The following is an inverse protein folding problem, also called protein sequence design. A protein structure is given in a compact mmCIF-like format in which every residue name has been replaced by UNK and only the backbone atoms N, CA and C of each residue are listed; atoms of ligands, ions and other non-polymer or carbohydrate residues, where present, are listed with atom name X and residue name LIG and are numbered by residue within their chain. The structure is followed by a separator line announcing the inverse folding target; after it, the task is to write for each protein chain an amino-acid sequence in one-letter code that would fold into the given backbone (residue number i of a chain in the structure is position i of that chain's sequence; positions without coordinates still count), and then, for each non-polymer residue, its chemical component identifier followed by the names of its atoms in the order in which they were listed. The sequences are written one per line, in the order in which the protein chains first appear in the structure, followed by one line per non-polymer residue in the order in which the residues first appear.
data_IF_582292052983
#
_entry.id   IF_582292052983
#
_cell.length_a   1.000
_cell.length_b   1.000
_cell.length_c   1.000
_cell.angle_alpha   90.00
_cell.angle_beta   90.00
_cell.angle_gamma   90.00
#
_symmetry.space_group_name_H-M   'P 1'
#
loop_
_entity.id
_entity.type
_entity.pdbx_description
1 polymer ?
#
# COMPACT_ATOMS: atom_id res chain seq x y z
N UNK A 1 -26.58 -14.73 13.33
CA UNK A 1 -26.03 -14.53 12.01
C UNK A 1 -25.70 -13.46 11.47
N UNK A 2 -26.42 -12.30 11.54
CA UNK A 2 -25.53 -11.26 10.88
C UNK A 2 -24.71 -10.80 11.74
N UNK A 3 -24.54 -10.70 12.85
CA UNK A 3 -22.66 -10.35 13.96
C UNK A 3 -21.55 -11.65 12.98
N UNK A 4 -21.69 -12.68 12.42
CA UNK A 4 -20.67 -13.62 11.97
C UNK A 4 -20.30 -12.84 10.99
N UNK A 5 -21.42 -12.27 10.03
CA UNK A 5 -20.86 -11.73 8.77
C UNK A 5 -20.36 -10.26 8.74
N UNK A 6 -20.86 -9.57 9.84
CA UNK A 6 -20.30 -8.00 10.18
C UNK A 6 -18.56 -8.32 10.53
N UNK A 7 -18.22 -9.54 11.42
CA UNK A 7 -16.95 -9.70 11.72
C UNK A 7 -16.13 -10.33 10.92
N UNK A 8 -16.69 -11.20 9.77
CA UNK A 8 -16.22 -11.73 8.91
C UNK A 8 -15.67 -10.44 7.73
N UNK A 9 -16.52 -9.41 7.61
CA UNK A 9 -16.22 -8.39 6.52
C UNK A 9 -15.46 -7.28 7.49
N UNK A 10 -15.40 -7.23 8.60
CA UNK A 10 -14.53 -6.30 9.32
C UNK A 10 -13.10 -6.85 9.36
N UNK A 11 -12.97 -8.29 9.63
CA UNK A 11 -11.58 -9.03 9.27
C UNK A 11 -11.27 -8.74 7.93
N UNK A 12 -12.25 -8.78 6.66
CA UNK A 12 -11.53 -8.46 5.27
C UNK A 12 -10.86 -6.96 5.06
N UNK A 13 -12.16 -6.62 5.92
CA UNK A 13 -11.26 -4.45 5.72
C UNK A 13 -10.37 -4.40 6.60
N UNK A 14 -9.97 -5.17 7.70
CA UNK A 14 -8.71 -4.99 8.55
C UNK A 14 -7.65 -5.46 7.35
N UNK A 15 -7.32 -6.71 6.58
CA UNK A 15 -6.42 -7.35 6.09
C UNK A 15 -6.37 -6.61 4.77
N UNK A 16 -7.58 -5.94 3.59
CA UNK A 16 -7.67 -5.31 3.46
C UNK A 16 -6.60 -3.58 3.55
N UNK A 17 -7.12 -3.24 4.27
CA UNK A 17 -6.77 -1.82 5.20
C UNK A 17 -5.00 -1.92 5.61
N UNK A 18 -4.48 -3.07 6.36
CA UNK A 18 -2.92 -3.66 6.34
C UNK A 18 -2.41 -3.13 5.09
N UNK A 19 -2.83 -3.67 4.30
CA UNK A 19 -2.35 -4.11 2.95
C UNK A 19 -2.10 -2.67 1.93
N UNK A 20 -3.14 -1.79 2.57
CA UNK A 20 -3.10 -0.38 1.94
C UNK A 20 -1.78 0.62 2.72
N UNK A 21 -2.23 0.24 4.07
CA UNK A 21 -1.05 0.63 5.06
C UNK A 21 -0.18 0.45 4.33
N UNK A 22 1.11 -0.57 4.09
CA UNK A 22 1.80 -0.71 3.90
C UNK A 22 2.78 0.04 2.81
N UNK A 23 1.57 0.05 1.36
CA UNK A 23 1.82 1.06 0.12
C UNK A 23 1.44 2.49 0.96
N UNK A 24 1.22 3.14 1.70
CA UNK A 24 1.02 4.20 2.24
C UNK A 24 1.34 5.03 3.36
N UNK A 25 1.90 3.75 3.54
CA UNK A 25 3.24 3.97 4.56
C UNK A 25 4.40 4.38 3.74
N UNK A 26 5.00 3.64 2.93
CA UNK A 26 6.42 3.46 1.88
C UNK A 26 5.80 5.19 1.54
N UNK A 27 4.89 5.65 1.15
CA UNK A 27 5.14 6.21 0.02
C UNK A 27 4.96 7.42 1.39
N UNK A 28 3.96 7.41 2.46
CA UNK A 28 4.33 8.70 3.49
C UNK A 28 5.70 9.28 4.46
N UNK A 29 6.94 7.77 4.25
CA UNK A 29 8.17 8.35 3.67
C UNK A 29 8.41 8.70 3.12
N UNK A 30 8.65 8.50 2.25
CA UNK A 30 9.28 8.87 0.89
C UNK A 30 8.32 10.53 0.82
N UNK A 31 7.15 10.93 0.87
CA UNK A 31 7.02 12.34 0.78
C UNK A 31 6.51 13.16 2.34
N UNK A 32 7.19 12.29 3.21
CA UNK A 32 7.38 12.93 4.35
C UNK A 32 8.78 13.58 4.55
N UNK A 33 9.97 12.55 4.08
CA UNK A 33 11.68 13.17 4.22
C UNK A 33 11.49 13.87 2.40
N UNK A 34 11.05 13.65 1.59
CA UNK A 34 11.66 14.18 0.24
C UNK A 34 10.75 15.03 -0.13
N UNK A 35 9.46 15.17 -0.06
CA UNK A 35 8.80 16.44 -0.50
C UNK A 35 8.25 15.92 -1.77
N UNK A 36 8.45 14.90 -2.42
CA UNK A 36 8.64 14.68 -3.58
C UNK A 36 7.02 13.72 -3.75
N UNK A 37 6.37 14.79 -4.75
CA UNK A 37 5.43 13.29 -5.39
C UNK A 37 5.52 12.71 -6.23
N UNK A 38 5.32 11.37 -5.95
CA UNK A 38 5.94 9.98 -6.65
C UNK A 38 4.69 9.03 -7.02
N UNK A 39 3.67 9.34 -8.49
CA UNK A 39 2.91 8.18 -8.56
C UNK A 39 3.66 6.84 -9.13
N UNK A 40 5.04 6.58 -9.34
CA UNK A 40 5.27 5.72 -9.70
C UNK A 40 5.66 4.35 -8.90
N UNK A 41 5.22 5.04 -7.52
CA UNK A 41 4.91 4.28 -6.32
C UNK A 41 4.27 3.20 -6.33
N UNK A 42 2.94 3.13 -7.00
CA UNK A 42 2.02 2.14 -7.19
C UNK A 42 2.61 1.06 -8.63
N UNK A 43 3.74 1.67 -8.90
CA UNK A 43 4.25 0.38 -10.30
C UNK A 43 5.24 -0.40 -9.04
N UNK A 44 5.91 -0.32 -8.50
CA UNK A 44 6.67 -1.06 -7.53
C UNK A 44 5.93 -2.04 -6.73
N UNK A 45 4.40 -1.54 -6.26
CA UNK A 45 3.87 -2.61 -5.84
C UNK A 45 3.19 -4.15 -6.70
N UNK A 46 3.01 -3.36 -7.97
CA UNK A 46 3.16 -4.10 -9.43
C UNK A 46 4.67 -4.61 -9.48
N UNK A 47 5.59 -4.02 -10.10
CA UNK A 47 7.07 -5.12 -9.78
C UNK A 47 7.48 -5.89 -8.68
N UNK A 48 7.29 -5.42 -7.48
CA UNK A 48 7.13 -6.69 -6.33
C UNK A 48 6.53 -7.65 -6.44
N UNK A 49 4.57 -7.72 -7.22
CA UNK A 49 3.78 -8.72 -7.21
C UNK A 49 4.36 -9.34 -8.39
N UNK A 50 4.57 -9.25 -9.12
CA UNK A 50 5.07 -9.87 -10.81
C UNK A 50 6.80 -10.89 -10.49
N UNK A 51 7.27 -10.07 -9.78
CA UNK A 51 9.20 -10.88 -9.37
C UNK A 51 8.69 -11.72 -8.38
N UNK A 52 7.74 -11.84 -7.29
CA UNK A 52 7.22 -13.03 -6.13
C UNK A 52 6.47 -13.96 -7.35
N UNK A 53 5.58 -13.33 -7.84
CA UNK A 53 5.04 -14.43 -9.11
C UNK A 53 6.12 -15.11 -10.11
N UNK A 54 6.76 -14.54 -10.71
CA UNK A 54 8.56 -15.40 -11.12
C UNK A 54 9.05 -16.17 -10.57
N UNK A 55 9.36 -15.19 -9.64
CA UNK A 55 10.29 -16.34 -8.14
C UNK A 55 9.90 -17.84 -7.83
N UNK A 56 8.31 -17.31 -7.85
CA UNK A 56 7.61 -18.35 -6.90
C UNK A 56 7.46 -19.60 -7.84
N UNK A 57 7.03 -19.27 -9.08
CA UNK A 57 7.21 -20.52 -10.03
C UNK A 57 8.89 -20.75 -10.34
N UNK A 58 9.63 -19.97 -10.21
CA UNK A 58 10.88 -20.77 -10.69
C UNK A 58 11.42 -21.18 -9.58
N UNK A 59 10.79 -21.21 -7.67
CA UNK A 59 11.67 -21.72 -6.96
C UNK A 59 10.58 -23.15 -6.75
N UNK A 60 9.27 -22.99 -6.90
CA UNK A 60 8.08 -23.90 -6.55
C UNK A 60 8.25 -23.37 -4.89
N UNK A 61 8.73 -21.89 -4.48
CA UNK A 61 7.95 -21.44 -3.20
C UNK A 61 7.82 -19.81 -3.03
N UNK A 62 6.61 -20.09 -2.59
CA UNK A 62 5.92 -18.79 -2.28
C UNK A 62 6.52 -17.93 -1.51
N UNK A 63 7.13 -18.71 0.19
CA UNK A 63 8.13 -17.53 0.65
C UNK A 63 9.42 -16.92 -0.05
N UNK A 64 10.04 -18.20 -0.79
CA UNK A 64 11.44 -17.62 -1.61
C UNK A 64 10.99 -16.44 -2.27
N UNK A 65 9.99 -16.28 -3.41
CA UNK A 65 9.28 -15.72 -4.18
C UNK A 65 9.23 -14.24 -3.30
N UNK A 66 7.99 -14.31 -2.22
CA UNK A 66 8.17 -12.73 -1.63
C UNK A 66 9.32 -12.48 -0.81
N UNK A 67 10.19 -13.31 -0.54
CA UNK A 67 11.37 -12.31 -0.08
C UNK A 67 12.43 -12.02 -1.24
N UNK A 68 12.16 -12.52 -2.13
CA UNK A 68 13.25 -12.54 -3.55
C UNK A 68 12.62 -11.20 -4.01
N UNK A 69 11.74 -11.13 -3.87
CA UNK A 69 10.36 -9.85 -4.55
C UNK A 69 10.99 -8.54 -3.47
N UNK A 70 11.13 -9.05 -2.80
CA UNK A 70 11.25 -7.68 -1.50
C UNK A 70 12.77 -7.50 -1.57
N UNK A 71 13.56 -8.43 -1.52
CA UNK A 71 14.81 -7.74 -1.80
C UNK A 71 15.42 -7.06 -3.27
N UNK A 72 14.67 -7.57 -4.47
CA UNK A 72 14.79 -6.73 -5.64
C UNK A 72 14.13 -5.70 -5.97
N UNK A 73 12.82 -5.92 -5.84
CA UNK A 73 12.32 -4.56 -5.71
C UNK A 73 12.52 -3.15 -4.66
N UNK A 74 13.31 -3.27 -4.17
CA UNK A 74 13.83 -2.57 -3.22
C UNK A 74 15.32 -2.16 -3.32
N UNK A 75 16.08 -3.21 -3.94
CA UNK A 75 17.13 -2.79 -4.75
C UNK A 75 16.68 -1.81 -6.04
N UNK A 76 15.98 -2.38 -6.69
CA UNK A 76 15.47 -1.74 -7.75
C UNK A 76 14.81 -0.13 -7.45
N UNK A 77 13.80 -0.34 -6.41
CA UNK A 77 13.57 1.27 -5.93
C UNK A 77 14.87 2.17 -5.36
N UNK A 78 15.71 1.41 -4.97
CA UNK A 78 17.14 2.06 -4.55
C UNK A 78 17.68 3.03 -6.03
N UNK A 79 18.41 1.75 -6.73
CA UNK A 79 18.63 2.69 -8.11
C UNK A 79 17.81 3.33 -8.73
N UNK A 80 16.51 3.58 -8.73
CA UNK A 80 15.52 4.07 -9.46
C UNK A 80 15.70 5.42 -8.66
N UNK A 81 15.56 5.53 -7.62
CA UNK A 81 15.85 6.66 -6.57
C UNK A 81 17.33 7.41 -6.83
N UNK A 82 18.10 6.73 -6.74
CA UNK A 82 19.38 7.44 -7.10
C UNK A 82 20.08 7.70 -8.20
N UNK A 83 19.23 7.06 -9.67
CA UNK A 83 19.36 7.31 -10.90
C UNK A 83 18.69 8.46 -11.43
N UNK A 84 17.62 8.19 -11.23
CA UNK A 84 16.37 9.22 -11.39
C UNK A 84 15.76 10.32 -11.04
N UNK A 85 14.85 9.39 -9.93
CA UNK A 85 13.98 10.42 -9.22
C UNK A 85 14.79 11.52 -8.00
N UNK A 86 16.08 11.24 -7.72
CA UNK A 86 17.18 12.12 -6.89
C UNK A 86 16.98 13.41 -8.17
N UNK A 87 16.96 13.59 -9.15
CA UNK A 87 17.34 14.68 -10.42
C UNK A 87 16.25 15.84 -10.14
N UNK A 88 14.71 14.83 -9.72
CA UNK A 88 13.68 15.64 -9.76
C UNK A 88 13.37 16.19 -8.75
N UNK A 89 14.27 16.43 -7.43
CA UNK A 89 13.67 16.18 -5.84
C UNK A 89 13.87 18.53 -6.08
N UNK A 90 14.56 18.85 -7.00
CA UNK A 90 15.35 20.05 -7.36
C UNK A 90 13.92 20.49 -8.54
N UNK A 91 13.00 20.28 -8.79
CA UNK A 91 11.92 20.45 -9.97
C UNK A 91 10.90 20.57 -8.99
N UNK A 92 10.27 21.74 -9.57
CA UNK A 92 8.75 21.84 -9.45
C UNK A 92 7.79 20.34 -9.61
N UNK A 93 6.48 21.12 -8.64
CA UNK A 93 5.89 19.66 -8.55
C UNK A 93 5.01 19.05 -9.78
N UNK A 94 4.84 20.14 -10.77
CA UNK A 94 4.61 19.33 -12.17
C UNK A 94 5.30 18.37 -12.71
N UNK A 95 6.89 19.35 -12.96
CA UNK A 95 7.64 18.10 -13.16
C UNK A 95 7.81 16.76 -12.37
N UNK A 96 7.58 17.18 -10.99
CA UNK A 96 7.82 16.02 -10.64
C UNK A 96 6.45 14.61 -10.90
N UNK A 97 5.44 15.19 -11.41
CA UNK A 97 4.21 14.46 -11.60
C UNK A 97 4.25 13.53 -12.84
N UNK A 98 4.65 14.78 -13.54
CA UNK A 98 4.56 14.42 -15.02
C UNK A 98 5.69 13.29 -15.04
N UNK A 99 7.44 13.26 -14.53
CA UNK A 99 7.99 12.60 -14.88
C UNK A 99 7.74 10.84 -14.43
N UNK A 100 7.11 11.02 -13.09
CA UNK A 100 6.70 9.79 -12.29
C UNK A 100 5.27 9.73 -13.38
N UNK A 101 4.56 10.02 -13.91
CA UNK A 101 3.80 9.52 -14.73
C UNK A 101 4.52 9.01 -15.85
N UNK A 102 5.05 9.39 -16.49
CA UNK A 102 5.96 8.92 -17.61
C UNK A 102 6.94 7.32 -17.14
N UNK A 103 7.01 7.37 -15.81
CA UNK A 103 8.03 5.94 -15.19
C UNK A 103 6.94 4.95 -15.43
N UNK A 104 5.20 5.44 -14.74
CA UNK A 104 4.11 4.65 -14.72
C UNK A 104 4.20 3.68 -16.39
N UNK A 105 4.29 4.55 -17.02
CA UNK A 105 4.23 3.71 -18.68
C UNK A 105 5.25 2.93 -19.08
N UNK A 106 6.37 3.59 -18.55
CA UNK A 106 7.37 2.83 -18.72
C UNK A 106 7.91 1.84 -17.74
N UNK A 107 7.41 1.48 -16.54
CA UNK A 107 7.41 0.18 -15.82
C UNK A 107 5.66 -0.33 -16.26
N UNK A 108 5.13 -0.20 -16.90
CA UNK A 108 3.67 -1.45 -17.33
C UNK A 108 4.79 -1.89 -18.32
N UNK A 109 4.96 -0.94 -19.34
CA UNK A 109 5.32 -1.51 -20.41
C UNK A 109 6.48 -2.06 -20.52
N UNK A 110 7.39 -1.69 -19.82
CA UNK A 110 8.35 -2.63 -19.25
C UNK A 110 8.56 -3.93 -18.57
N UNK A 111 7.47 -4.22 -17.56
CA UNK A 111 6.90 -5.50 -16.98
C UNK A 111 5.99 -6.28 -18.25
N UNK A 112 5.28 -5.46 -18.95
CA UNK A 112 4.81 -6.69 -20.18
C UNK A 112 5.54 -6.98 -21.05
N UNK A 113 6.40 -6.31 -21.39
CA UNK A 113 8.00 -6.89 -22.01
C UNK A 113 8.59 -8.03 -21.76
N UNK A 114 8.67 -8.05 -20.18
CA UNK A 114 9.52 -8.98 -19.59
C UNK A 114 9.09 -10.59 -19.24
N UNK A 115 7.26 -9.77 -18.60
CA UNK A 115 7.03 -10.90 -17.75
C UNK A 115 5.64 -11.38 -18.76
N UNK A 116 5.37 -10.71 -19.64
CA UNK A 116 3.59 -10.44 -20.00
C UNK A 116 2.71 -9.93 -19.85
N UNK A 117 1.45 -9.81 -19.92
CA UNK A 117 0.05 -9.28 -19.31
C UNK A 117 -0.14 -9.17 -17.76
N UNK A 118 0.04 -10.54 -17.03
CA UNK A 118 -0.32 -11.00 -16.29
C UNK A 118 0.24 -12.37 -15.88
N UNK A 119 0.44 -13.01 -14.33
CA UNK A 119 1.55 -14.17 -14.25
C UNK A 119 0.60 -14.72 -12.86
N UNK A 120 0.51 -16.33 -13.02
CA UNK A 120 -0.29 -16.37 -12.18
C UNK A 120 0.52 -16.97 -10.62
N UNK A 121 -0.26 -16.23 -9.53
CA UNK A 121 0.24 -16.51 -7.76
C UNK A 121 -0.62 -17.04 -7.42
N UNK A 122 0.01 -18.29 -6.72
CA UNK A 122 -1.29 -18.90 -6.03
C UNK A 122 -0.49 -19.00 -4.60
N UNK A 123 -1.78 -18.55 -3.53
CA UNK A 123 -1.31 -18.73 -1.82
C UNK A 123 -0.58 -20.24 -1.96
N UNK A 124 0.03 -20.23 -0.89
CA UNK A 124 0.43 -21.37 -0.36
C UNK A 124 -0.37 -22.16 -0.02
N UNK A 125 -0.47 -23.84 -1.00
CA UNK A 125 -0.95 -24.82 -0.24
C UNK A 125 -1.37 -25.54 1.24
N UNK A 126 -0.69 -24.87 2.36
CA UNK A 126 -0.34 -25.57 3.44
C UNK A 126 -1.81 -24.58 3.82
N UNK A 127 -1.88 -23.18 3.32
CA UNK A 127 -2.71 -21.51 3.99
C UNK A 127 -3.79 -21.65 3.09
N UNK A 128 -3.96 -22.86 2.19
CA UNK A 128 -5.16 -22.98 1.27
C UNK A 128 -6.77 -23.45 2.20
N UNK A 129 -6.77 -23.75 3.05
CA UNK A 129 -7.48 -24.44 3.85
C UNK A 129 -8.35 -23.15 4.58
N UNK A 130 -9.88 -23.44 5.51
CA UNK A 130 -10.33 -22.04 6.33
C UNK A 130 -9.97 -22.53 7.64
N UNK A 131 -10.09 -21.71 8.52
CA UNK A 131 -9.79 -22.33 9.48
C UNK A 131 -11.59 -21.55 10.54
N UNK A 132 -11.39 -22.30 11.17
CA UNK A 132 -12.76 -21.86 12.51
C UNK A 132 -11.96 -21.35 13.70
N UNK A 133 -12.12 -19.63 13.32
CA UNK A 133 -11.67 -18.46 14.70
C UNK A 133 -12.89 -18.42 15.85
N UNK A 134 -14.13 -18.70 15.65
CA UNK A 134 -14.69 -19.00 16.51
C UNK A 134 -16.11 -19.62 15.85
N UNK A 135 -17.11 -20.61 16.58
CA UNK A 135 -18.39 -21.41 16.57
C UNK A 135 -18.96 -20.50 15.41
N UNK A 136 -18.88 -21.13 14.37
CA UNK A 136 -19.59 -20.93 12.75
C UNK A 136 -18.84 -19.69 11.86
N UNK A 137 -17.77 -19.15 12.38
CA UNK A 137 -16.99 -18.16 11.50
C UNK A 137 -15.76 -19.28 10.94
N UNK A 138 -16.14 -19.36 9.64
CA UNK A 138 -14.54 -20.32 8.89
C UNK A 138 -13.92 -18.28 8.10
N UNK A 139 -12.40 -19.28 8.24
CA UNK A 139 -12.24 -17.82 7.49
C UNK A 139 -10.66 -18.20 7.07
N UNK A 140 -10.82 -17.81 5.70
CA UNK A 140 -9.26 -18.24 5.20
C UNK A 140 -7.96 -18.60 5.94
N UNK A 141 -6.99 -19.00 6.22
CA UNK A 141 -5.56 -18.74 6.37
C UNK A 141 -5.11 -18.37 6.28
N UNK A 142 -4.99 -17.99 4.82
CA UNK A 142 -4.29 -17.19 4.16
C UNK A 142 -4.31 -15.79 4.06
N UNK A 143 -5.65 -15.26 4.57
CA UNK A 143 -6.05 -14.07 4.56
C UNK A 143 -5.44 -13.52 6.27
N UNK A 144 -5.63 -14.84 7.31
CA UNK A 144 -4.90 -14.27 8.58
C UNK A 144 -3.65 -14.24 8.38
N UNK A 145 -2.89 -14.92 7.64
CA UNK A 145 -1.55 -14.60 7.06
C UNK A 145 -1.23 -13.32 7.00
N UNK A 146 -1.77 -12.41 6.17
CA UNK A 146 -1.96 -11.26 5.82
C UNK A 146 -1.93 -10.31 6.92
N UNK A 147 -3.10 -10.30 7.51
CA UNK A 147 -3.07 -9.76 8.88
C UNK A 147 -2.45 -9.92 9.51
N UNK A 148 -1.80 -11.08 10.22
CA UNK A 148 -0.75 -10.82 10.71
C UNK A 148 0.71 -10.36 10.52
N UNK A 149 0.92 -10.85 9.03
CA UNK A 149 2.69 -9.69 8.45
C UNK A 149 1.77 -8.33 8.10
N UNK A 150 0.92 -7.82 7.81
CA UNK A 150 0.61 -6.59 7.95
C UNK A 150 0.50 -6.10 9.27
N UNK A 151 0.33 -6.35 10.55
CA UNK A 151 0.72 -6.46 11.62
C UNK A 151 1.45 -6.29 11.85
N UNK A 152 2.78 -7.39 11.96
CA UNK A 152 4.02 -7.30 12.25
C UNK A 152 4.76 -6.16 11.42
N UNK A 153 4.79 -6.10 10.43
CA UNK A 153 5.32 -4.70 9.44
C UNK A 153 5.15 -3.22 9.77
N UNK A 154 3.95 -3.55 10.39
CA UNK A 154 3.13 -2.17 11.05
C UNK A 154 4.18 -1.88 12.35
N UNK A 155 4.25 -2.56 13.18
CA UNK A 155 4.44 -2.57 14.44
C UNK A 155 6.04 -2.05 14.24
N UNK A 156 7.43 -3.25 12.97
CA UNK A 156 8.31 -2.99 12.68
C UNK A 156 8.78 -1.80 12.14
N UNK A 157 7.83 -1.33 11.48
CA UNK A 157 7.65 0.19 11.06
C UNK A 157 7.76 1.32 11.76
N UNK A 158 7.03 1.08 12.98
CA UNK A 158 6.76 1.72 13.92
C UNK A 158 8.10 2.06 14.79
N UNK A 159 8.63 0.69 15.27
CA UNK A 159 10.10 0.60 16.17
C UNK A 159 10.77 1.28 15.39
N UNK A 160 11.38 1.32 14.14
CA UNK A 160 12.14 1.50 12.97
C UNK A 160 12.37 3.06 12.82
N UNK A 161 10.62 3.86 13.11
CA UNK A 161 10.89 4.93 12.56
C UNK A 161 11.05 5.80 14.50
N UNK A 162 10.37 4.78 15.29
CA UNK A 162 10.81 5.87 16.39
C UNK A 162 11.65 5.68 17.43
N UNK A 163 12.09 3.62 17.10
CA UNK A 163 13.24 3.94 18.04
C UNK A 163 14.78 3.36 17.73
N UNK A 164 15.13 3.66 16.34
CA UNK A 164 16.21 3.09 15.61
C UNK A 164 16.88 4.78 15.46
N UNK A 165 18.61 4.55 15.05
CA UNK A 165 19.07 6.25 14.70
C UNK A 165 18.75 6.19 13.47
N UNK A 166 18.39 5.48 12.61
CA UNK A 166 17.73 5.86 10.80
C UNK A 166 16.26 6.45 11.69
N UNK A 167 15.20 5.63 12.39
CA UNK A 167 14.08 6.82 12.37
C UNK A 167 14.63 7.95 12.76
N UNK A 168 15.70 8.61 13.73
CA UNK A 168 15.86 9.79 14.11
C UNK A 168 16.54 11.02 12.95
N UNK A 169 17.46 10.18 12.17
CA UNK A 169 17.90 10.83 10.82
C UNK A 169 16.95 11.31 9.93
N UNK A 170 15.72 10.29 9.62
CA UNK A 170 14.65 10.42 8.89
C UNK A 170 13.55 11.55 9.36
N UNK A 171 13.26 11.89 10.52
CA UNK A 171 12.93 12.77 11.44
C UNK A 171 13.11 14.19 11.36
N UNK A 172 14.87 14.25 11.76
CA UNK A 172 15.69 15.65 11.23
C UNK A 172 15.78 15.71 10.23
N UNK A 173 15.98 14.56 9.04
CA UNK A 173 15.80 15.34 7.55
C UNK A 173 14.18 15.26 6.89
N UNK A 174 13.48 15.26 8.07
CA UNK A 174 11.81 15.41 7.32
C UNK A 174 11.70 16.86 7.72
N UNK A 175 12.11 17.11 9.10
CA UNK A 175 12.34 18.62 9.59
C UNK A 175 13.00 19.74 8.96
N UNK A 176 14.09 19.53 9.09
CA UNK A 176 15.39 20.48 8.76
C UNK A 176 16.63 19.93 7.56
N UNK A 177 16.33 19.97 6.50
CA UNK A 177 17.36 19.07 5.50
C UNK A 177 18.83 20.13 5.67
N UNK A 178 18.56 21.04 5.53
CA UNK A 178 19.99 21.98 5.94
C UNK A 178 20.68 21.86 7.14
N UNK A 179 19.93 21.85 8.27
CA UNK A 179 20.50 21.62 9.29
C UNK A 179 21.12 19.59 9.74
N UNK A 180 20.07 19.30 9.22
CA UNK A 180 20.78 17.90 9.05
C UNK A 180 22.11 17.63 8.59
N UNK A 181 22.40 18.17 7.27
CA UNK A 181 23.07 17.97 6.42
C UNK A 181 24.57 18.97 7.61
N UNK A 182 24.44 20.00 7.79
CA UNK A 182 25.05 20.72 8.80
C UNK A 182 25.71 20.01 9.92
N UNK A 183 24.79 18.96 10.34
CA UNK A 183 25.07 17.60 11.89
C UNK A 183 25.87 16.72 10.87
N UNK A 184 26.54 16.60 9.64
CA UNK A 184 27.16 15.47 9.30
C UNK A 184 26.18 14.28 8.80
N UNK A 185 24.49 14.54 8.67
CA UNK A 185 24.03 13.53 7.82
C UNK A 185 23.89 13.56 6.62
N UNK A 186 24.18 12.66 6.11
CA UNK A 186 24.11 12.06 4.60
C UNK A 186 22.80 12.19 3.81
N UNK A 187 22.49 13.27 3.13
CA UNK A 187 21.02 12.89 2.78
C UNK A 187 20.35 12.35 1.87
N UNK A 188 20.92 12.65 1.00
CA UNK A 188 21.05 11.16 -0.42
C UNK A 188 21.26 10.24 0.37
N UNK A 189 22.07 9.50 0.62
CA UNK A 189 21.98 7.91 1.60
C UNK A 189 21.13 8.05 2.14
N UNK A 190 20.28 8.87 2.90
CA UNK A 190 19.02 8.59 3.77
C UNK A 190 17.93 8.46 2.59
N UNK A 191 18.11 9.36 1.79
CA UNK A 191 16.39 8.79 0.64
C UNK A 191 16.58 7.74 -0.25
N UNK A 192 17.92 7.19 -0.36
CA UNK A 192 17.87 6.28 -0.99
C UNK A 192 17.55 4.72 0.16
N UNK A 193 17.93 4.87 1.42
CA UNK A 193 17.32 3.89 2.06
C UNK A 193 15.82 3.96 2.91
N UNK A 194 15.48 5.22 2.78
CA UNK A 194 14.19 5.23 2.66
C UNK A 194 12.98 4.98 1.88
N UNK A 195 13.91 5.41 0.38
CA UNK A 195 13.18 5.11 -0.88
C UNK A 195 13.13 3.06 -1.29
N UNK A 196 13.94 2.55 -0.66
CA UNK A 196 14.33 1.33 -0.76
C UNK A 196 13.44 0.31 0.71
N UNK A 197 13.33 1.03 1.49
CA UNK A 197 11.95 0.40 2.51
C UNK A 197 10.91 0.48 1.68
N UNK A 198 10.21 1.85 1.32
CA UNK A 198 9.41 2.27 1.15
C UNK A 198 8.85 0.99 -0.29
N UNK A 199 10.03 1.18 -1.02
CA UNK A 199 9.81 -0.05 -2.36
C UNK A 199 9.35 -1.84 -1.76
N UNK A 200 10.07 -2.19 -0.75
CA UNK A 200 10.06 -3.20 -0.01
C UNK A 200 8.56 -3.79 0.59
N UNK A 201 8.08 -2.19 1.30
CA UNK A 201 6.68 -2.47 1.97
C UNK A 201 5.63 -2.70 0.52
N UNK A 202 5.99 -2.01 -0.40
CA UNK A 202 5.36 -2.06 -1.76
C UNK A 202 5.26 -3.22 -2.38
N UNK A 203 6.47 -4.16 -2.28
CA UNK A 203 6.23 -5.14 -2.74
C UNK A 203 6.15 -6.54 -2.03
N UNK A 204 6.14 -6.16 -0.49
CA UNK A 204 5.12 -6.98 -0.01
C UNK A 204 3.77 -7.13 0.10
N UNK A 205 2.93 -6.11 -0.19
CA UNK A 205 1.76 -5.54 -0.18
C UNK A 205 1.52 -6.16 -1.97
N UNK A 206 2.08 -5.97 -2.89
CA UNK A 206 1.80 -6.77 -4.01
C UNK A 206 2.21 -7.98 -4.43
N UNK A 207 2.61 -8.84 -3.30
CA UNK A 207 2.99 -10.45 -3.31
C UNK A 207 2.16 -11.05 -2.90
N UNK A 208 1.63 -10.23 -1.52
CA UNK A 208 1.04 -10.96 -0.67
C UNK A 208 -0.70 -10.72 -0.95
N UNK A 209 -1.17 -10.08 -2.17
CA UNK A 209 -2.12 -9.25 -2.24
C UNK A 209 -2.63 -10.35 -4.15
N UNK A 210 -1.47 -10.37 -4.00
CA UNK A 210 -1.69 -11.22 -5.51
C UNK A 210 -2.37 -12.73 -5.75
N UNK A 211 -1.85 -13.31 -4.74
CA UNK A 211 -2.95 -14.45 -4.95
C UNK A 211 -4.70 -13.94 -4.43
N UNK A 212 -4.96 -12.62 -4.33
CA UNK A 212 -6.14 -12.03 -4.35
C UNK A 212 -7.37 -11.77 -5.18
N UNK A 213 -6.48 -10.89 -6.04
CA UNK A 213 -6.41 -9.61 -7.08
C UNK A 213 -6.04 -9.78 -8.11
N UNK A 214 -5.21 -11.16 -8.91
CA UNK A 214 -4.30 -11.12 -9.44
C UNK A 214 -3.54 -10.30 -9.83
N UNK A 215 -2.44 -11.15 -10.19
CA UNK A 215 -1.24 -10.25 -11.33
C UNK A 215 -1.34 -10.22 -12.60
N UNK A 216 -1.31 -8.95 -12.60
CA UNK A 216 -1.43 -7.89 -13.83
C UNK A 216 -0.86 -6.72 -13.95
N UNK A 217 -0.42 -6.18 -14.71
CA UNK A 217 -0.35 -4.92 -15.90
C UNK A 217 -1.06 -3.95 -15.44
N UNK A 218 -0.94 -3.14 -14.88
CA UNK A 218 -1.59 -1.48 -14.63
C UNK A 218 -2.51 -2.03 -12.71
N UNK A 219 -2.18 -3.20 -11.99
CA UNK A 219 -2.73 -3.11 -11.36
C UNK A 219 -2.20 -2.04 -10.12
N UNK A 220 -1.38 -1.33 -10.38
CA UNK A 220 -0.98 -0.58 -9.15
C UNK A 220 -1.10 0.56 -9.10
N UNK A 221 -1.64 1.20 -10.36
CA UNK A 221 -2.64 2.36 -10.28
C UNK A 221 -3.49 2.47 -9.22
N UNK A 222 -4.59 1.58 -9.18
CA UNK A 222 -5.76 1.72 -8.94
C UNK A 222 -5.33 1.65 -7.17
N UNK A 223 -4.37 0.78 -6.81
CA UNK A 223 -3.73 1.00 -5.44
C UNK A 223 -3.41 1.84 -4.84
N UNK A 224 -2.42 2.59 -5.72
CA UNK A 224 -1.97 4.00 -5.78
C UNK A 224 -2.92 5.29 -5.33
N UNK A 225 -4.08 5.67 -5.90
CA UNK A 225 -5.10 6.22 -5.67
C UNK A 225 -5.91 5.85 -4.37
N UNK A 226 -6.10 5.03 -3.75
CA UNK A 226 -6.25 4.39 -2.53
C UNK A 226 -5.20 4.57 -1.20
N UNK A 227 -4.02 4.56 -1.80
CA UNK A 227 -3.04 5.09 -0.96
C UNK A 227 -2.71 6.35 -0.47
N UNK A 228 -3.30 6.96 -1.69
CA UNK A 228 -2.81 8.48 -1.39
C UNK A 228 -4.56 9.10 -0.71
N UNK A 229 -5.93 8.34 -0.79
CA UNK A 229 -6.65 8.82 -0.14
C UNK A 229 -6.34 8.62 1.19
N UNK A 230 -5.73 7.58 1.30
CA UNK A 230 -5.21 7.16 2.95
C UNK A 230 -4.64 8.15 3.91
N UNK A 231 -3.35 8.52 2.57
CA UNK A 231 -2.25 9.30 3.76
C UNK A 231 -3.09 10.65 3.69
N UNK A 232 -3.88 11.12 2.60
CA UNK A 232 -4.50 12.29 2.90
C UNK A 232 -5.73 12.54 4.27
N UNK A 233 -6.14 11.47 4.03
CA UNK A 233 -7.33 10.98 5.60
C UNK A 233 -6.06 11.24 6.95
N UNK A 234 -5.24 10.50 6.83
CA UNK A 234 -4.13 10.19 7.62
C UNK A 234 -3.24 11.57 8.58
N UNK A 235 -3.49 12.18 7.54
CA UNK A 235 -2.67 13.64 7.85
C UNK A 235 -1.13 12.80 6.95
N UNK A 236 -0.49 13.88 5.94
CA UNK A 236 0.86 13.74 5.47
C UNK A 236 1.84 13.77 5.78
N UNK A 237 2.77 12.76 6.11
CA UNK A 237 4.40 12.60 6.72
C UNK A 237 3.91 11.43 7.97
N UNK A 238 2.82 11.41 7.64
CA UNK A 238 2.33 10.79 9.67
C UNK A 238 2.10 9.11 9.76
N UNK A 239 2.96 8.51 9.80
CA UNK A 239 2.97 7.09 10.08
C UNK A 239 1.46 6.57 10.58
N UNK A 240 1.40 6.99 11.53
CA UNK A 240 0.03 6.67 12.89
C UNK A 240 -1.41 7.04 12.47
N UNK A 241 -1.30 8.37 11.57
CA UNK A 241 -1.94 8.52 10.25
C UNK A 241 -2.51 7.54 9.19
N UNK A 242 -1.64 7.14 8.46
CA UNK A 242 -1.85 6.25 7.29
C UNK A 242 -1.97 4.70 7.60
N UNK A 243 -2.09 4.68 9.17
CA UNK A 243 -2.57 3.46 9.78
C UNK A 243 -3.81 3.48 10.01
N UNK A 244 -3.68 4.12 11.05
CA UNK A 244 -5.60 5.22 11.08
C UNK A 244 -6.19 4.36 9.72
N UNK A 245 -5.79 5.61 8.67
CA UNK A 245 -6.65 5.68 7.79
C UNK A 245 -7.04 4.93 7.10
N UNK A 246 -5.62 4.05 6.90
CA UNK A 246 -5.75 2.81 6.08
C UNK A 246 -6.85 1.47 6.50
N UNK A 247 -6.89 1.33 7.78
CA UNK A 247 -8.03 0.51 8.44
C UNK A 247 -9.34 1.22 7.99
N UNK A 248 -9.66 2.44 8.65
CA UNK A 248 -10.78 3.10 8.30
C UNK A 248 -11.43 3.16 6.67
N UNK A 249 -10.38 2.99 5.67
CA UNK A 249 -10.44 2.87 4.25
C UNK A 249 -10.88 1.43 4.11
N UNK A 250 -9.99 0.78 4.24
CA UNK A 250 -10.53 -0.52 4.29
C UNK A 250 -11.46 -1.10 4.53
N UNK A 251 -12.15 -0.92 5.78
CA UNK A 251 -13.24 -0.92 6.64
C UNK A 251 -14.01 -0.62 5.74
N UNK A 252 -14.16 0.75 5.40
CA UNK A 252 -15.74 1.44 4.10
C UNK A 252 -15.69 1.14 3.26
N UNK A 253 -14.87 0.64 2.35
CA UNK A 253 -14.42 -0.11 0.89
C UNK A 253 -15.42 -1.45 0.97
N UNK A 254 -14.67 -2.45 2.12
CA UNK A 254 -15.31 -4.12 2.58
C UNK A 254 -16.57 -3.71 2.97
N UNK A 255 -16.80 -3.22 4.06
CA UNK A 255 -18.27 -3.12 4.64
C UNK A 255 -19.28 -2.44 3.47
N UNK A 256 -19.41 -1.67 2.89
CA UNK A 256 -19.56 -0.53 2.39
C UNK A 256 -20.13 -1.51 0.91
N UNK A 257 -19.06 -2.07 0.42
CA UNK A 257 -19.34 -2.89 -1.08
C UNK A 257 -20.44 -4.13 -1.01
N UNK A 258 -20.00 -4.68 0.70
CA UNK A 258 -21.33 -5.78 1.01
C UNK A 258 -22.51 -5.38 1.46
N UNK A 259 -22.49 -4.32 2.32
CA UNK A 259 -23.64 -3.91 3.04
C UNK A 259 -24.83 -3.02 2.19
N UNK A 260 -24.32 -2.42 1.13
CA UNK A 260 -24.83 -1.62 0.33
C UNK A 260 -25.12 -2.48 -0.97
N UNK A 261 -24.41 -3.79 -1.44
CA UNK A 261 -25.26 -4.24 -2.04
C UNK A 261 -26.35 -5.11 -1.30
N UNK A 262 -26.73 -5.76 0.03
CA UNK A 262 -27.39 -6.21 0.02
C UNK A 262 -28.71 -5.31 0.65
N UNK A 263 -28.45 -4.62 1.19
CA UNK A 263 -29.35 -3.32 0.98
C UNK A 263 -30.46 -2.95 -0.50
N UNK A 264 -29.60 -2.54 -1.37
CA UNK A 264 -30.13 -2.31 -2.67
C UNK A 264 -30.60 -3.34 -3.39
N UNK A 265 -30.25 -5.30 -2.93
CA UNK A 265 -31.17 -6.22 -3.42
C UNK A 265 -32.64 -6.00 -2.87
N UNK A 266 -33.15 -5.03 -2.08
CA UNK A 266 -34.04 -5.08 -1.74
C UNK A 266 -34.90 -4.26 -1.89
N UNK A 267 -34.36 -3.01 -2.71
CA UNK A 267 -34.57 -2.17 -3.26
C UNK A 267 -34.90 -1.94 -4.93
N UNK A 268 -33.80 -2.76 -5.53
CA UNK A 268 -33.65 -3.03 -6.93
C UNK A 268 -33.18 -4.18 -7.44
N UNK A 269 -33.56 -4.80 -8.85
CA UNK A 269 -32.95 -5.76 -9.36
C UNK A 269 -31.71 -6.33 -9.28
N UNK A 270 -31.42 -7.56 -8.92
CA UNK A 270 -30.30 -8.17 -8.56
C UNK A 270 -29.29 -8.01 -9.38
N UNK A 271 -29.29 -7.38 -10.62
CA UNK A 271 -28.48 -7.05 -11.67
C UNK A 271 -27.95 -5.54 -11.15
N UNK A 272 -28.09 -4.71 -11.42
CA UNK A 272 -28.16 -3.68 -10.48
C UNK A 272 -28.21 -3.14 -9.33
N UNK A 273 -28.37 -3.92 -8.41
CA UNK A 273 -28.26 -4.02 -6.91
C UNK A 273 -26.22 -4.21 -6.79
N UNK A 274 -25.85 -5.59 -7.54
CA UNK A 274 -24.40 -6.24 -8.10
C UNK A 274 -23.88 -5.12 -8.53
N UNK A 275 -23.72 -3.94 -9.02
CA UNK A 275 -22.91 -3.10 -10.05
C UNK A 275 -23.59 -1.63 -9.44
N UNK A 276 -24.30 -1.22 -8.79
CA UNK A 276 -24.27 -0.11 -7.74
C UNK A 276 -23.64 0.01 -6.48
N UNK A 277 -23.60 -1.48 -5.75
CA UNK A 277 -23.30 -1.45 -4.75
C UNK A 277 -21.70 -1.31 -4.82
N UNK A 278 -21.02 -2.00 -4.95
CA UNK A 278 -19.43 -1.34 -4.84
C UNK A 278 -18.94 -0.02 -5.76
N UNK A 279 -19.96 0.30 -6.62
CA UNK A 279 -19.59 1.87 -7.12
C UNK A 279 -19.94 2.70 -6.10
N UNK A 280 -21.17 2.82 -4.90
CA UNK A 280 -21.53 3.29 -4.29
C UNK A 280 -20.75 3.23 -3.18
N UNK A 281 -20.07 2.48 -2.73
CA UNK A 281 -19.48 2.14 -1.78
C UNK A 281 -17.67 2.41 -2.17
N UNK A 282 -17.35 2.69 -3.50
CA UNK A 282 -16.22 3.38 -4.39
C UNK A 282 -16.18 4.52 -3.60
N UNK A 283 -17.46 5.61 -3.91
CA UNK A 283 -17.73 6.78 -3.86
C UNK A 283 -17.12 7.12 -2.23
N UNK A 284 -18.11 6.47 -1.56
CA UNK A 284 -17.88 6.43 0.17
C UNK A 284 -17.08 6.91 0.38
N UNK A 285 -15.49 6.01 0.21
CA UNK A 285 -14.46 6.31 0.34
C UNK A 285 -13.70 8.11 0.21
N UNK A 286 -14.47 8.14 -1.00
CA UNK A 286 -13.92 9.60 -1.40
C UNK A 286 -14.89 10.69 -0.90
N UNK A 287 -15.83 10.61 -0.47
CA UNK A 287 -16.76 11.45 0.50
C UNK A 287 -15.96 11.33 1.49
N UNK A 288 -16.14 10.17 2.59
CA UNK A 288 -15.53 10.24 3.69
C UNK A 288 -14.13 11.02 3.91
N UNK A 289 -13.00 10.71 2.81
CA UNK A 289 -12.06 11.88 2.59
C UNK A 289 -12.64 13.15 2.27
N UNK A 290 -13.11 14.11 1.97
CA UNK A 290 -13.76 15.16 1.93
C UNK A 290 -14.57 15.70 3.01
N UNK A 291 -15.07 14.54 3.73
CA UNK A 291 -15.38 15.16 4.84
C UNK A 291 -14.76 15.29 6.26
N UNK A 292 -13.53 14.34 6.26
CA UNK A 292 -12.62 14.46 7.00
C UNK A 292 -11.76 16.03 6.75
N UNK A 293 -11.20 16.22 5.28
CA UNK A 293 -10.77 17.60 5.15
C UNK A 293 -11.32 18.84 5.57
N UNK A 294 -13.05 18.14 5.30
CA UNK A 294 -13.60 19.62 5.67
C UNK A 294 -13.30 19.87 7.21
N UNK A 295 -13.28 18.94 8.13
CA UNK A 295 -13.34 19.10 9.59
C UNK A 295 -11.99 19.20 9.92
N UNK A 296 -11.26 18.57 9.50
CA UNK A 296 -9.77 18.70 9.95
C UNK A 296 -8.83 18.65 8.61
N UNK A 297 -8.29 19.59 8.01
CA UNK A 297 -7.43 20.05 6.78
C UNK A 297 -5.91 19.38 6.58
N UNK A 298 -5.70 19.17 7.59
CA UNK A 298 -4.44 18.73 8.16
C UNK A 298 -4.64 16.92 7.60
N UNK A 299 -5.51 16.57 7.89
CA UNK A 299 -5.97 15.06 8.38
C UNK A 299 -6.16 14.38 9.73
N UNK A 300 -6.10 13.35 9.82
CA UNK A 300 -6.78 12.93 11.39
C UNK A 300 -5.07 13.22 12.65
N UNK A 301 -4.36 13.06 12.29
CA UNK A 301 -2.89 13.35 12.87
C UNK A 301 -2.06 13.62 11.74
N UNK A 302 -1.80 15.14 12.08
CA UNK A 302 -0.99 15.56 10.99
C UNK A 302 0.66 15.82 12.28
N UNK A 303 1.36 14.87 10.94
CA UNK A 303 3.06 15.12 11.22
C UNK A 303 3.60 16.42 12.03
N UNK A 304 3.75 16.16 13.43
CA UNK A 304 3.47 17.27 14.07
C UNK A 304 5.02 18.00 13.57
N UNK A 305 5.12 19.10 12.84
CA UNK A 305 6.44 19.84 12.82
C UNK A 305 7.50 19.82 13.48
#
# INVERSE_FOLDING_TARGET
MPGVLILEQALNGLQFGLMLFLLAAGLTLVFGVMDMINLAHGSLYMVGAFVAAWLGALTGSFVLGVLGAVALTAVFGMVLEAGLLRTLYARDHLSQVLATFALILILNDGTKMVFGNDLPLSAPTALAGPVELLPGLIYPAYRLLIIGVGLALAVLLWLLVQKTRMGALVRAGASNREMATAMGTNIPRLFTAVFGIGAALCAVAGALLGPLLAVQVGMGENILILAFVVIVIGGIGSIRGALVGAILVGCIDTLGRTFLQHALRELLPPQWASAAGPAIASIAVYVFMAVVLAIKPQGLFPARG
#
